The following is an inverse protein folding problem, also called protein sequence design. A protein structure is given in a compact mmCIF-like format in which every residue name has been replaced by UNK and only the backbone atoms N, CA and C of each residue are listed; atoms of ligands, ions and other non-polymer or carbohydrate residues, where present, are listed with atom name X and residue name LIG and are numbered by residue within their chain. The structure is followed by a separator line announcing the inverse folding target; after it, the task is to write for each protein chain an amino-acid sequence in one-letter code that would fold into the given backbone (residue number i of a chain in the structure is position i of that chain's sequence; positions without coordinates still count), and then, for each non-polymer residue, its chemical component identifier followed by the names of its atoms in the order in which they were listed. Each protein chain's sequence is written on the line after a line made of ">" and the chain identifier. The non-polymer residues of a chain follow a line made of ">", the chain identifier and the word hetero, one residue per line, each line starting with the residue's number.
data_IF_340129127764
#
_entry.id   IF_340129127764
#
_cell.length_a   1.000
_cell.length_b   1.000
_cell.length_c   1.000
_cell.angle_alpha   90.00
_cell.angle_beta   90.00
_cell.angle_gamma   90.00
#
_symmetry.space_group_name_H-M   'P 1'
#
loop_
_entity.id
_entity.type
_entity.pdbx_description
1 polymer ?
#
# COMPACT_ATOMS: atom_id res chain seq x y z
N UNK A 1 49.80 -4.67 -11.33
CA UNK A 1 49.09 -4.22 -12.49
C UNK A 1 47.81 -4.96 -11.73
N UNK A 2 46.54 -4.79 -11.28
CA UNK A 2 46.22 -3.58 -10.57
C UNK A 2 44.84 -3.69 -9.71
N UNK A 3 44.53 -3.79 -8.64
CA UNK A 3 43.34 -4.66 -7.86
C UNK A 3 42.26 -4.18 -8.24
N UNK A 4 41.07 -4.57 -8.53
CA UNK A 4 39.85 -4.27 -8.96
C UNK A 4 39.16 -4.14 -7.83
N UNK A 5 39.27 -2.69 -7.16
CA UNK A 5 38.88 -1.99 -6.46
C UNK A 5 36.77 -2.23 -6.55
N UNK A 6 36.40 -3.30 -6.58
CA UNK A 6 34.92 -2.76 -6.48
C UNK A 6 34.44 -1.27 -5.99
N UNK A 7 33.91 -0.31 -6.67
CA UNK A 7 33.54 0.87 -5.97
C UNK A 7 32.29 0.59 -5.33
N UNK A 8 32.30 0.14 -4.11
CA UNK A 8 30.71 0.20 -3.48
C UNK A 8 29.96 1.33 -3.99
N UNK A 9 28.87 1.03 -4.50
CA UNK A 9 27.79 2.43 -4.19
C UNK A 9 27.57 2.87 -2.73
N UNK A 10 27.84 4.59 -3.23
CA UNK A 10 27.52 5.22 -1.78
C UNK A 10 26.75 4.75 -0.97
N UNK A 11 26.77 5.25 0.36
CA UNK A 11 25.59 4.55 1.08
C UNK A 11 24.37 5.36 0.99
N UNK A 12 23.55 4.54 0.66
CA UNK A 12 21.92 5.31 0.50
C UNK A 12 22.00 6.39 1.21
N UNK A 13 21.71 7.88 0.94
CA UNK A 13 21.37 9.08 1.63
C UNK A 13 19.37 8.20 1.58
N UNK A 14 19.58 7.26 2.42
CA UNK A 14 18.32 7.07 3.33
C UNK A 14 17.80 8.27 4.22
N UNK A 15 16.97 9.49 3.63
CA UNK A 15 16.36 10.35 4.30
C UNK A 15 16.26 9.40 5.94
N UNK A 16 17.18 10.52 7.10
CA UNK A 16 16.91 9.61 8.64
C UNK A 16 15.57 8.86 8.74
N UNK A 17 15.82 7.66 9.10
CA UNK A 17 14.64 6.94 9.96
C UNK A 17 13.70 7.50 10.66
N UNK A 18 12.66 7.79 9.92
CA UNK A 18 11.47 8.46 9.81
C UNK A 18 10.83 8.43 11.09
N UNK A 19 10.31 9.02 12.16
CA UNK A 19 9.44 8.84 13.56
C UNK A 19 8.27 8.11 13.09
N UNK A 20 7.62 7.72 14.33
CA UNK A 20 6.53 7.33 14.50
C UNK A 20 5.54 7.71 13.17
N UNK A 21 4.67 6.25 12.33
CA UNK A 21 3.99 7.20 11.79
C UNK A 21 2.68 7.79 12.01
N UNK A 22 2.23 8.70 11.65
CA UNK A 22 0.90 9.16 12.10
C UNK A 22 -0.52 9.17 11.40
N UNK A 23 -0.01 8.47 10.20
CA UNK A 23 -1.57 7.82 9.89
C UNK A 23 -1.83 6.48 10.07
N UNK A 24 -3.00 6.83 10.97
CA UNK A 24 -3.62 5.60 11.46
C UNK A 24 -3.79 4.05 10.72
N UNK A 25 -3.89 3.03 11.40
CA UNK A 25 -3.80 1.96 11.00
C UNK A 25 -5.07 1.14 9.89
N UNK A 26 -5.05 0.85 8.86
CA UNK A 26 -6.04 0.94 7.78
C UNK A 26 -6.67 -0.77 8.48
N UNK A 27 -6.14 -1.47 8.67
CA UNK A 27 -7.12 -2.90 9.39
C UNK A 27 -6.88 -2.60 10.69
N UNK A 28 -8.56 -2.77 11.76
CA UNK A 28 -9.41 -3.06 10.90
C UNK A 28 -10.39 -2.14 10.19
N UNK A 29 -9.87 -1.34 11.40
CA UNK A 29 -11.18 0.28 11.19
C UNK A 29 -11.55 0.65 10.11
N UNK A 30 -10.46 1.27 9.26
CA UNK A 30 -10.70 2.19 7.91
C UNK A 30 -11.57 1.17 7.00
N UNK A 31 -11.66 -0.46 7.12
CA UNK A 31 -12.30 -1.38 6.18
C UNK A 31 -13.67 -1.09 6.65
N UNK A 32 -13.99 -1.17 7.85
CA UNK A 32 -15.26 -1.68 8.48
C UNK A 32 -16.28 -0.33 8.05
N UNK A 33 -15.27 0.61 8.33
CA UNK A 33 -15.91 1.91 8.20
C UNK A 33 -16.26 2.40 6.75
N UNK A 34 -15.44 2.05 6.09
CA UNK A 34 -15.90 2.15 4.53
C UNK A 34 -16.67 0.86 4.02
N UNK A 35 -17.45 -0.08 4.54
CA UNK A 35 -18.16 -0.72 4.30
C UNK A 35 -19.16 -0.63 4.88
N UNK A 36 -19.39 -0.28 6.05
CA UNK A 36 -20.76 0.68 6.88
C UNK A 36 -21.44 1.83 5.64
N UNK A 37 -20.18 2.45 5.56
CA UNK A 37 -20.40 3.76 4.75
C UNK A 37 -21.23 3.52 3.60
N UNK A 38 -21.03 2.41 2.77
CA UNK A 38 -21.17 1.73 1.71
C UNK A 38 -22.61 0.80 1.59
N UNK A 39 -22.95 0.98 2.73
CA UNK A 39 -24.27 0.33 2.89
C UNK A 39 -23.91 -1.43 3.12
N UNK A 40 -22.41 -2.14 3.14
CA UNK A 40 -22.49 -3.55 2.69
C UNK A 40 -21.90 -4.67 3.90
N UNK A 41 -22.61 -5.52 4.20
CA UNK A 41 -22.25 -6.37 5.19
C UNK A 41 -20.81 -6.28 5.11
N UNK A 42 -20.36 -6.18 6.59
CA UNK A 42 -18.71 -6.38 7.53
C UNK A 42 -19.08 -7.98 7.11
N UNK A 43 -18.28 -8.58 6.27
CA UNK A 43 -17.53 -9.87 6.48
C UNK A 43 -16.00 -10.26 5.49
N UNK A 44 -15.15 -11.14 6.44
CA UNK A 44 -13.74 -10.99 5.34
C UNK A 44 -13.52 -10.86 4.19
N UNK A 45 -14.55 -11.62 3.87
CA UNK A 45 -14.28 -11.48 1.95
C UNK A 45 -14.69 -10.02 1.62
N UNK A 46 -15.38 -9.59 2.22
CA UNK A 46 -15.68 -8.11 1.51
C UNK A 46 -14.72 -6.96 2.30
N UNK A 47 -14.23 -7.35 3.70
CA UNK A 47 -12.91 -6.51 3.86
C UNK A 47 -11.78 -7.20 3.24
N UNK A 48 -11.72 -8.56 2.34
CA UNK A 48 -10.61 -8.63 1.91
C UNK A 48 -10.62 -7.85 0.45
N UNK A 49 -11.75 -7.57 0.02
CA UNK A 49 -11.50 -7.07 -1.47
C UNK A 49 -11.54 -5.90 -1.29
N UNK A 50 -11.52 -5.25 -0.11
CA UNK A 50 -11.45 -3.60 -0.13
C UNK A 50 -9.71 -3.47 0.30
N UNK A 51 -9.22 -4.72 1.19
CA UNK A 51 -7.74 -4.58 1.45
C UNK A 51 -6.98 -4.64 0.10
N UNK A 52 -7.48 -5.52 -1.17
CA UNK A 52 -7.41 -5.71 -2.19
C UNK A 52 -7.27 -4.72 -3.00
N UNK A 53 -8.27 -3.75 -3.12
CA UNK A 53 -8.07 -2.90 -3.80
C UNK A 53 -7.34 -1.71 -2.85
N UNK A 54 -7.27 -1.33 -2.14
CA UNK A 54 -6.06 -0.49 -1.50
C UNK A 54 -5.01 -1.01 -1.63
N UNK A 55 -4.32 -2.15 -1.47
CA UNK A 55 -3.34 -2.71 -2.06
C UNK A 55 -2.70 -1.91 -3.38
N UNK A 56 -3.54 -2.74 -4.30
CA UNK A 56 -3.83 -2.21 -5.46
C UNK A 56 -3.72 -0.85 -5.87
N UNK A 57 -4.05 0.06 -5.26
CA UNK A 57 -4.09 1.74 -5.40
C UNK A 57 -2.67 2.10 -4.65
N UNK A 58 -2.44 1.97 -3.53
CA UNK A 58 -1.01 2.00 -3.13
C UNK A 58 0.14 1.45 -4.18
N UNK A 59 -0.10 0.05 -4.54
CA UNK A 59 0.97 -0.07 -5.47
C UNK A 59 1.78 0.92 -6.98
N UNK A 60 0.37 1.14 -7.40
CA UNK A 60 -0.18 1.88 -8.74
C UNK A 60 0.82 3.20 -8.37
N UNK A 61 0.45 4.25 -7.29
CA UNK A 61 1.27 4.91 -6.68
C UNK A 61 2.50 5.02 -6.27
N UNK A 62 2.78 3.73 -5.66
CA UNK A 62 4.21 3.81 -4.74
C UNK A 62 5.10 4.14 -6.28
N UNK A 63 4.62 3.50 -7.75
CA UNK A 63 5.73 3.17 -8.83
C UNK A 63 5.92 4.72 -9.08
N UNK A 64 4.97 5.21 -9.28
CA UNK A 64 5.29 6.79 -9.57
C UNK A 64 5.93 7.77 -8.14
N UNK A 65 5.98 6.96 -7.33
CA UNK A 65 6.47 8.20 -6.75
C UNK A 65 8.03 7.71 -6.47
N UNK A 66 8.26 6.62 -6.57
CA UNK A 66 9.87 5.79 -7.44
C UNK A 66 9.92 6.70 -8.37
N UNK A 67 9.47 7.20 -9.57
CA UNK A 67 9.61 8.01 -10.31
C UNK A 67 9.83 9.02 -10.21
N UNK A 68 9.51 9.62 -9.22
CA UNK A 68 9.72 11.42 -8.76
C UNK A 68 11.04 11.39 -8.06
N UNK A 69 11.07 10.38 -7.23
CA UNK A 69 12.29 10.76 -6.09
C UNK A 69 13.53 10.40 -6.71
N UNK A 70 13.09 8.84 -7.78
CA UNK A 70 14.66 8.37 -8.33
C UNK A 70 15.64 7.67 -7.39
N UNK A 71 15.08 6.04 -7.04
CA UNK A 71 15.90 5.10 -5.87
C UNK A 71 15.73 4.09 -6.92
N UNK A 72 16.18 3.40 -8.06
CA UNK A 72 16.02 2.04 -8.43
C UNK A 72 16.23 1.09 -7.24
N UNK A 73 16.98 1.34 -6.27
CA UNK A 73 16.64 0.10 -5.39
C UNK A 73 16.18 -0.07 -4.29
N UNK A 74 14.90 0.79 -4.12
CA UNK A 74 13.56 0.86 -3.38
C UNK A 74 13.02 -0.27 -4.53
N UNK A 75 13.15 0.32 -5.56
CA UNK A 75 11.49 -0.57 -6.80
C UNK A 75 12.19 -2.17 -6.66
N UNK A 76 13.50 -2.76 -6.59
CA UNK A 76 13.48 -3.86 -6.03
C UNK A 76 13.28 -4.08 -4.70
N UNK A 77 13.42 -3.59 -3.79
CA UNK A 77 12.84 -4.26 -2.74
C UNK A 77 11.47 -4.13 -2.50
N UNK A 78 10.59 -2.98 -2.44
CA UNK A 78 9.13 -3.01 -3.27
C UNK A 78 9.01 -4.22 -4.02
N UNK A 79 9.32 -4.76 -4.86
CA UNK A 79 8.99 -5.79 -5.53
C UNK A 79 9.49 -7.08 -4.54
N UNK A 80 10.80 -7.47 -4.19
CA UNK A 80 10.45 -8.40 -3.09
C UNK A 80 9.84 -8.76 -2.24
N UNK A 81 8.71 -7.20 -1.68
CA UNK A 81 8.32 -7.75 -0.52
C UNK A 81 6.75 -7.65 -1.04
N UNK A 82 6.38 -7.47 -1.78
CA UNK A 82 4.93 -6.91 -2.00
C UNK A 82 4.38 -7.46 -3.21
N UNK A 83 5.40 -7.65 -4.71
CA UNK A 83 4.60 -8.64 -5.63
C UNK A 83 4.67 -9.90 -5.69
N UNK A 84 4.92 -10.60 -4.47
CA UNK A 84 4.72 -12.19 -4.35
C UNK A 84 3.48 -12.44 -4.18
N UNK A 85 2.50 -13.32 -5.18
CA UNK A 85 1.63 -14.10 -5.32
C UNK A 85 1.17 -14.61 -3.74
N UNK A 86 0.13 -13.89 -2.97
CA UNK A 86 -0.59 -14.86 -2.30
C UNK A 86 -0.30 -15.83 -2.21
N UNK A 87 0.11 -16.60 -0.64
CA UNK A 87 -0.34 -18.24 -1.14
C UNK A 87 -1.73 -18.45 -0.62
N UNK A 88 -2.36 -19.34 -1.45
CA UNK A 88 -4.20 -19.69 -0.89
C UNK A 88 -4.39 -19.69 0.86
N UNK A 89 -5.24 -19.08 1.19
CA UNK A 89 -5.26 -19.19 3.09
C UNK A 89 -4.54 -17.90 3.70
N UNK A 90 -3.96 -17.24 3.22
CA UNK A 90 -2.96 -16.07 3.83
C UNK A 90 -4.40 -15.01 4.28
N UNK A 91 -4.56 -15.74 5.37
CA UNK A 91 -5.85 -14.20 6.06
C UNK A 91 -4.58 -13.09 6.54
N UNK A 92 -3.59 -12.70 6.58
CA UNK A 92 -2.95 -11.42 6.73
C UNK A 92 -2.87 -10.57 5.65
N UNK A 93 -3.22 -10.86 4.17
CA UNK A 93 -3.91 -10.02 2.97
C UNK A 93 -4.63 -8.76 3.34
N UNK A 94 -5.12 -8.62 4.49
CA UNK A 94 -5.93 -7.17 5.24
C UNK A 94 -4.88 -6.56 5.47
N UNK A 95 -3.65 -7.13 6.09
CA UNK A 95 -2.46 -5.83 6.24
C UNK A 95 -1.49 -5.60 5.33
N UNK A 96 -1.23 -5.98 4.34
CA UNK A 96 -0.34 -6.27 3.38
C UNK A 96 -0.81 -4.45 2.97
N UNK A 97 -1.83 -3.38 2.80
CA UNK A 97 -2.13 -2.27 2.93
C UNK A 97 -1.29 -1.64 3.49
N UNK A 98 -1.37 -2.09 4.98
CA UNK A 98 -0.48 -1.03 6.70
C UNK A 98 0.63 -1.48 6.19
N UNK A 99 1.66 -2.35 5.64
CA UNK A 99 3.05 -3.00 5.62
C UNK A 99 3.35 -1.83 4.46
N UNK A 100 2.39 -2.01 3.12
CA UNK A 100 3.13 -0.67 2.44
C UNK A 100 3.02 0.53 2.74
N UNK A 101 1.81 0.84 3.31
CA UNK A 101 2.27 2.25 3.99
C UNK A 101 3.21 2.63 4.93
N UNK A 102 3.55 1.42 6.02
CA UNK A 102 5.10 1.37 6.66
C UNK A 102 6.66 1.75 5.82
N UNK A 103 6.23 0.88 4.83
CA UNK A 103 7.44 1.17 4.15
C UNK A 103 7.78 2.16 3.42
N UNK A 104 6.77 2.79 2.77
CA UNK A 104 6.72 4.05 2.50
C UNK A 104 6.95 5.49 2.87
N UNK A 105 6.24 5.19 4.15
CA UNK A 105 6.62 6.29 5.25
C UNK A 105 8.17 6.28 5.53
N UNK A 106 8.81 4.75 6.07
CA UNK A 106 9.94 4.84 6.18
C UNK A 106 11.03 5.03 5.44
N UNK A 107 10.73 5.15 3.82
CA UNK A 107 11.53 5.43 2.60
C UNK A 107 12.09 6.59 2.44
N UNK A 108 10.99 7.49 2.71
CA UNK A 108 11.07 8.78 2.76
C UNK A 108 10.05 10.19 3.14
N UNK A 109 10.88 10.96 3.90
CA UNK A 109 9.98 11.74 4.40
C UNK A 109 9.29 12.82 3.57
N UNK A 110 9.59 13.12 2.41
CA UNK A 110 8.93 13.51 1.47
C UNK A 110 7.54 12.93 0.86
N UNK A 111 7.62 11.63 1.26
CA UNK A 111 6.33 11.07 0.92
C UNK A 111 5.44 11.02 2.39
N UNK A 112 5.62 11.72 3.35
CA UNK A 112 4.26 12.12 4.50
C UNK A 112 3.31 12.69 4.29
N UNK A 113 3.48 13.92 3.55
CA UNK A 113 2.19 14.81 3.47
C UNK A 113 1.52 13.68 2.07
N UNK A 114 1.73 13.44 1.63
CA UNK A 114 1.47 12.56 0.00
C UNK A 114 0.60 12.05 0.41
N UNK A 115 1.50 10.94 0.96
CA UNK A 115 0.93 9.72 1.74
C UNK A 115 -0.48 9.81 2.36
N UNK A 116 -0.21 10.92 3.43
CA UNK A 116 -1.33 10.87 4.48
C UNK A 116 -2.77 11.80 3.02
N UNK A 117 -2.61 12.32 2.34
CA UNK A 117 -3.53 13.11 1.78
C UNK A 117 -4.24 11.45 0.75
N UNK A 118 -3.58 10.77 0.43
CA UNK A 118 -3.78 9.75 -0.65
C UNK A 118 -4.68 8.94 0.40
N UNK A 119 -4.25 8.20 1.41
CA UNK A 119 -4.80 7.76 2.16
C UNK A 119 -6.10 8.03 3.19
N UNK A 120 -6.14 9.31 2.90
CA UNK A 120 -7.28 9.92 3.53
C UNK A 120 -8.48 9.94 2.45
N UNK A 121 -7.71 10.07 0.71
CA UNK A 121 -8.70 9.78 -0.34
C UNK A 121 -9.43 8.49 -0.64
N UNK A 122 -8.42 7.54 0.13
CA UNK A 122 -9.03 5.74 -0.62
C UNK A 122 -10.40 5.91 0.06
N UNK A 123 -10.68 6.37 1.70
CA UNK A 123 -11.80 6.34 2.10
C UNK A 123 -12.87 6.37 1.49
N UNK A 124 -12.94 7.97 0.51
CA UNK A 124 -13.87 7.50 -0.07
C UNK A 124 -13.80 6.87 -1.85
N UNK A 125 -13.04 7.06 -2.09
CA UNK A 125 -12.60 5.76 -3.33
C UNK A 125 -13.18 4.64 -2.94
N UNK A 126 -12.78 3.63 -1.67
CA UNK A 126 -13.53 2.52 -1.04
C UNK A 126 -15.16 2.35 -1.22
N UNK A 127 -15.76 3.52 -0.95
CA UNK A 127 -16.76 3.56 -0.35
C UNK A 127 -17.51 3.60 -1.61
N UNK A 128 -16.96 4.39 -2.70
CA UNK A 128 -17.46 4.66 -3.74
C UNK A 128 -17.65 3.62 -4.78
N UNK A 129 -16.42 2.91 -4.98
CA UNK A 129 -16.38 1.38 -5.70
C UNK A 129 -17.07 0.69 -5.43
N UNK A 130 -17.18 0.51 -3.71
CA UNK A 130 -18.28 -0.41 -2.98
C UNK A 130 -19.79 -0.54 -3.72
N UNK A 131 -20.16 0.74 -3.72
CA UNK A 131 -21.67 1.09 -3.61
C UNK A 131 -22.48 0.47 -5.48
N UNK A 132 -20.73 0.29 -6.13
CA UNK A 132 -21.31 -0.02 -7.90
C UNK A 132 -21.64 -1.66 -7.77
N UNK A 133 -21.24 -2.50 -6.55
CA UNK A 133 -21.33 -3.96 -6.25
C UNK A 133 -23.01 -4.45 -5.61
N UNK A 134 -23.03 -5.25 -5.85
CA UNK A 134 -24.20 -6.21 -4.33
C UNK A 134 -23.44 -5.90 -3.38
N UNK A 135 -24.42 -7.02 -2.12
CA UNK A 135 -23.87 -7.14 -0.90
C UNK A 135 -22.74 -7.60 -0.78
N UNK A 136 -21.84 -9.11 -1.44
CA UNK A 136 -20.72 -9.09 -1.83
C UNK A 136 -20.12 -8.79 -2.90
N UNK A 137 -18.81 -8.23 -2.57
CA UNK A 137 -17.80 -7.60 -3.23
C UNK A 137 -17.17 -8.68 -4.39
N UNK A 138 -16.45 -8.61 -5.11
CA UNK A 138 -15.73 -9.12 -5.98
C UNK A 138 -14.08 -9.24 -5.47
N UNK A 139 -13.78 -10.70 -5.54
CA UNK A 139 -12.13 -10.47 -4.58
C UNK A 139 -10.93 -9.87 -5.58
N UNK A 140 -11.16 -8.91 -6.71
CA UNK A 140 -10.80 -8.43 -7.59
C UNK A 140 -11.01 -7.28 -7.90
N UNK A 141 -11.86 -6.17 -6.87
CA UNK A 141 -12.57 -4.72 -7.19
C UNK A 141 -11.93 -4.26 -8.17
N UNK A 142 -10.20 -4.22 -7.94
CA UNK A 142 -9.19 -3.27 -8.80
C UNK A 142 -9.39 -4.03 -10.33
N UNK A 143 -9.68 -5.03 -10.63
CA UNK A 143 -9.92 -4.92 -12.41
C UNK A 143 -11.00 -4.63 -12.66
N UNK A 144 -12.25 -4.04 -12.14
CA UNK A 144 -13.50 -3.22 -12.58
C UNK A 144 -13.24 -1.69 -12.71
N UNK A 145 -11.92 -0.77 -11.80
CA UNK A 145 -11.87 0.26 -11.39
C UNK A 145 -11.34 1.07 -12.28
#
# INVERSE_FOLDING_TARGET
>A
MGIFTRKQPPPRSAGSPTGPRTIGQLYPDFYTAALRDAGKPITDGNVLALAGLTACNLALNADQWFDVIGDDGVRQEWAVRFNRPAAAGDHDLVRIPDAMVDFLWQWDGRLHRVLGDFVSSMHDSAVSASRNHGDVLPRDMWSAA
#
